data_IF_928396506985
#
_entry.id   IF_928396506985
#
_cell.length_a   1.000
_cell.length_b   1.000
_cell.length_c   1.000
_cell.angle_alpha   90.00
_cell.angle_beta   90.00
_cell.angle_gamma   90.00
#
_symmetry.space_group_name_H-M   'P 1'
#
loop_
_entity.id
_entity.type
_entity.pdbx_description
1 polymer ?
#
# COMPACT_ATOMS: atom_id res chain seq x y z
N UNK A 1 -26.96 -31.14 -19.77
CA UNK A 1 -26.63 -30.68 -20.78
C UNK A 1 -26.57 -29.67 -20.60
N UNK A 2 -26.04 -28.57 -20.94
CA UNK A 2 -25.56 -27.10 -21.18
C UNK A 2 -24.58 -26.38 -19.95
N UNK A 3 -23.17 -26.60 -20.18
CA UNK A 3 -22.00 -25.63 -20.06
C UNK A 3 -21.95 -24.59 -19.14
N UNK A 4 -20.64 -25.07 -18.45
CA UNK A 4 -19.74 -23.85 -18.42
C UNK A 4 -20.05 -22.21 -18.23
N UNK A 5 -19.91 -22.00 -16.98
CA UNK A 5 -18.57 -20.88 -17.38
C UNK A 5 -17.81 -20.95 -15.96
N UNK A 6 -16.99 -21.28 -16.06
CA UNK A 6 -15.40 -20.50 -15.37
C UNK A 6 -15.49 -18.88 -15.23
N UNK A 7 -15.31 -17.90 -14.49
CA UNK A 7 -14.17 -17.47 -14.62
C UNK A 7 -14.32 -16.29 -13.59
N UNK A 8 -13.74 -16.44 -12.42
CA UNK A 8 -13.25 -14.99 -11.80
C UNK A 8 -11.59 -15.14 -10.88
N UNK A 9 -11.17 -15.46 -11.29
CA UNK A 9 -9.43 -14.81 -11.05
C UNK A 9 -9.60 -13.74 -10.26
N UNK A 10 -8.69 -14.36 -8.79
CA UNK A 10 -8.12 -13.91 -7.91
C UNK A 10 -8.27 -14.39 -6.27
N UNK A 11 -7.56 -15.64 -6.45
CA UNK A 11 -6.47 -16.07 -4.94
C UNK A 11 -4.85 -16.22 -5.23
N UNK A 12 -4.25 -15.26 -5.19
CA UNK A 12 -3.28 -15.58 -4.75
C UNK A 12 -2.61 -16.84 -3.57
N UNK A 13 -2.18 -17.79 -3.95
CA UNK A 13 -1.97 -18.79 -3.39
C UNK A 13 -1.00 -20.05 -4.17
N UNK A 14 -0.05 -19.84 -3.65
CA UNK A 14 0.79 -21.25 -4.11
C UNK A 14 1.60 -21.25 -2.66
N UNK A 15 0.94 -22.60 -2.12
CA UNK A 15 2.56 -24.35 -1.85
C UNK A 15 1.82 -25.15 -2.02
N UNK A 16 2.13 -26.09 -1.87
CA UNK A 16 3.62 -26.99 -2.28
C UNK A 16 3.76 -28.15 -3.04
N UNK A 17 4.88 -29.36 -3.52
CA UNK A 17 5.98 -29.23 -3.34
C UNK A 17 7.00 -29.68 -4.90
N UNK A 18 8.00 -29.53 -5.20
CA UNK A 18 9.33 -30.01 -5.75
C UNK A 18 8.93 -29.72 -7.33
N UNK A 19 8.97 -28.52 -7.86
CA UNK A 19 9.67 -28.31 -9.12
C UNK A 19 10.46 -26.88 -9.44
N UNK A 20 11.72 -26.93 -9.62
CA UNK A 20 12.39 -25.73 -9.30
C UNK A 20 12.02 -24.84 -10.36
N UNK A 21 10.59 -24.20 -10.55
CA UNK A 21 10.18 -22.32 -11.02
C UNK A 21 11.19 -21.57 -10.94
N UNK A 22 12.40 -21.19 -11.53
CA UNK A 22 12.72 -20.11 -11.51
C UNK A 22 11.97 -19.25 -12.29
N UNK A 23 11.79 -18.57 -11.15
CA UNK A 23 10.77 -17.44 -11.73
C UNK A 23 11.80 -16.40 -11.78
N UNK A 24 12.53 -15.98 -13.32
CA UNK A 24 12.92 -15.26 -13.40
C UNK A 24 12.08 -13.42 -13.52
N UNK A 25 11.66 -13.29 -12.71
CA UNK A 25 11.32 -11.89 -12.33
C UNK A 25 12.10 -10.72 -13.33
N UNK A 26 11.94 -9.97 -14.14
CA UNK A 26 12.12 -9.11 -14.32
C UNK A 26 12.36 -7.99 -13.63
N UNK A 27 13.87 -7.32 -13.87
CA UNK A 27 13.89 -6.43 -12.88
C UNK A 27 13.21 -5.29 -12.06
N UNK A 28 13.02 -5.27 -11.23
CA UNK A 28 11.59 -4.54 -10.52
C UNK A 28 12.46 -3.06 -10.85
N UNK A 29 11.52 -2.28 -11.88
CA UNK A 29 12.16 -0.82 -12.65
C UNK A 29 12.15 0.09 -11.28
N UNK A 30 13.33 1.00 -11.19
CA UNK A 30 12.89 1.87 -9.86
C UNK A 30 11.84 3.11 -10.01
N UNK A 31 11.47 3.32 -11.53
CA UNK A 31 10.26 4.14 -11.67
C UNK A 31 9.14 3.58 -11.32
N UNK A 32 8.86 2.52 -11.06
CA UNK A 32 7.41 1.41 -10.61
C UNK A 32 7.31 1.67 -9.17
N UNK A 33 8.62 1.39 -8.16
CA UNK A 33 9.10 1.79 -6.79
C UNK A 33 8.40 3.15 -6.55
N UNK A 34 9.10 4.10 -7.45
CA UNK A 34 8.75 5.58 -6.58
C UNK A 34 7.20 5.81 -7.15
N UNK A 35 6.43 5.37 -8.27
CA UNK A 35 5.50 5.64 -8.36
C UNK A 35 4.32 4.92 -7.14
N UNK A 36 4.90 3.51 -7.10
CA UNK A 36 3.91 2.72 -5.88
C UNK A 36 4.27 3.76 -4.19
N UNK A 37 5.29 4.23 -3.99
CA UNK A 37 5.94 4.70 -3.09
C UNK A 37 4.99 6.35 -2.92
N UNK A 38 4.61 6.99 -4.16
CA UNK A 38 3.68 8.34 -4.22
C UNK A 38 2.23 7.88 -4.35
N UNK A 39 1.97 6.59 -4.73
CA UNK A 39 0.28 6.16 -4.53
C UNK A 39 0.38 5.81 -3.30
N UNK A 40 0.85 5.26 -2.33
CA UNK A 40 0.83 5.07 -0.97
C UNK A 40 1.00 6.39 -0.36
N UNK A 41 1.28 7.02 -0.25
CA UNK A 41 1.55 8.42 0.54
C UNK A 41 0.15 9.32 0.06
N UNK A 42 -0.40 9.43 -1.26
CA UNK A 42 -1.53 9.79 -1.55
C UNK A 42 -3.07 8.78 -1.33
N UNK A 43 -2.87 7.56 -0.69
CA UNK A 43 -3.50 7.21 -0.04
C UNK A 43 -3.66 7.31 1.25
N UNK A 44 -2.63 7.46 1.91
CA UNK A 44 -2.62 8.10 3.51
C UNK A 44 -2.82 9.30 3.46
N UNK A 45 -2.73 10.31 2.65
CA UNK A 45 -3.49 11.34 2.64
C UNK A 45 -5.56 11.50 2.80
N UNK A 46 -5.75 10.76 2.24
CA UNK A 46 -7.21 10.47 2.28
C UNK A 46 -7.64 9.96 4.00
N UNK A 47 -6.95 9.23 4.89
CA UNK A 47 -7.64 9.57 5.56
C UNK A 47 -8.18 10.29 6.76
N UNK A 48 -9.62 10.45 6.97
CA UNK A 48 -9.91 12.12 7.56
C UNK A 48 -9.73 11.90 9.24
N UNK A 49 -9.05 11.21 9.37
CA UNK A 49 -8.67 11.18 11.05
C UNK A 49 -6.94 11.36 11.13
N UNK A 50 -6.41 12.53 11.95
CA UNK A 50 -5.03 12.59 11.95
C UNK A 50 -4.31 11.49 12.38
N UNK A 51 -5.08 11.15 13.30
CA UNK A 51 -3.45 10.09 13.72
C UNK A 51 -3.24 8.66 12.82
N UNK A 52 -4.30 8.29 11.83
CA UNK A 52 -4.22 7.21 10.52
C UNK A 52 -3.90 7.63 9.58
N UNK A 53 -4.12 9.03 9.52
CA UNK A 53 -2.97 9.94 8.11
C UNK A 53 -1.36 9.83 8.33
N UNK A 54 -1.46 10.41 9.48
CA UNK A 54 0.37 10.64 9.89
C UNK A 54 0.73 9.63 10.60
N UNK A 55 0.20 8.27 10.88
CA UNK A 55 0.85 7.39 10.72
C UNK A 55 1.10 6.40 10.04
N UNK A 56 -0.07 6.48 8.67
CA UNK A 56 -0.08 5.68 7.30
C UNK A 56 1.35 6.10 6.79
N UNK A 57 1.26 7.40 6.51
CA UNK A 57 2.49 8.37 6.15
C UNK A 57 3.57 8.40 6.16
N UNK A 58 4.33 7.70 7.98
CA UNK A 58 5.28 7.73 8.64
C UNK A 58 5.88 5.98 7.85
N UNK A 59 4.67 5.24 8.32
CA UNK A 59 4.97 3.90 8.32
C UNK A 59 4.96 3.57 6.27
N UNK A 60 5.02 4.17 5.76
CA UNK A 60 4.88 4.59 4.01
C UNK A 60 6.59 4.99 4.13
N UNK A 61 6.66 6.18 4.90
CA UNK A 61 8.02 6.48 4.78
C UNK A 61 9.38 5.66 5.86
N UNK A 62 8.82 5.08 6.22
CA UNK A 62 9.98 4.60 7.59
C UNK A 62 10.09 3.25 7.07
N UNK A 63 9.10 2.19 6.51
CA UNK A 63 8.77 1.38 5.46
C UNK A 63 10.17 1.44 3.78
N UNK A 64 10.23 2.63 3.26
CA UNK A 64 10.76 2.41 2.03
C UNK A 64 12.00 3.04 2.27
N UNK A 65 12.24 3.52 3.60
CA UNK A 65 13.69 3.97 4.01
C UNK A 65 13.99 2.57 4.29
N UNK A 66 13.76 2.22 5.38
CA UNK A 66 14.99 0.95 5.71
C UNK A 66 15.04 0.08 5.01
N UNK A 67 14.52 -0.06 3.38
CA UNK A 67 14.96 -1.20 2.62
C UNK A 67 15.42 0.15 1.33
N UNK A 68 15.22 1.04 1.32
CA UNK A 68 16.41 1.95 -0.04
C UNK A 68 17.55 1.34 -0.78
N UNK A 69 18.60 0.86 0.48
CA UNK A 69 19.74 0.20 -0.25
C UNK A 69 19.78 -1.47 -0.28
N UNK A 70 18.69 -1.54 -0.43
CA UNK A 70 18.30 -3.60 -1.12
C UNK A 70 18.82 -3.51 -2.35
N UNK A 71 19.98 -4.53 -2.97
CA UNK A 71 20.12 -5.02 -3.68
C UNK A 71 19.94 -6.13 -4.68
N UNK A 72 19.58 -7.21 -3.60
CA UNK A 72 19.12 -8.30 -3.82
C UNK A 72 17.31 -8.33 -4.88
N UNK A 73 17.55 -8.75 -5.99
CA UNK A 73 16.27 -8.61 -6.73
C UNK A 73 14.99 -9.56 -6.43
N UNK A 74 15.49 -10.60 -5.34
CA UNK A 74 14.35 -11.58 -5.01
C UNK A 74 13.59 -10.77 -3.84
N UNK A 75 14.67 -10.41 -2.97
CA UNK A 75 14.09 -9.52 -1.99
C UNK A 75 13.55 -8.05 -2.26
N UNK A 76 14.11 -7.23 -3.93
CA UNK A 76 12.93 -6.06 -3.97
C UNK A 76 12.09 -6.77 -4.46
N UNK A 77 11.94 -7.76 -5.01
CA UNK A 77 10.51 -8.34 -5.55
C UNK A 77 8.97 -8.75 -4.20
N UNK A 78 10.24 -9.36 -3.29
CA UNK A 78 9.19 -9.89 -2.57
C UNK A 78 8.36 -8.27 -1.51
N UNK A 79 9.60 -7.25 -1.34
CA UNK A 79 9.17 -5.82 -0.97
C UNK A 79 7.89 -5.11 -1.56
N UNK A 80 8.26 -5.14 -2.90
CA UNK A 80 7.14 -4.47 -3.64
C UNK A 80 5.98 -5.26 -3.74
N UNK A 81 5.90 -6.58 -3.69
CA UNK A 81 4.60 -7.59 -3.90
C UNK A 81 4.03 -7.22 -2.36
N UNK A 82 4.65 -7.16 -1.02
CA UNK A 82 4.49 -6.69 0.20
C UNK A 82 4.04 -5.22 -0.06
N UNK A 83 4.06 -4.45 -0.43
CA UNK A 83 3.91 -3.07 -0.43
C UNK A 83 2.32 -2.77 -1.49
N UNK A 84 2.44 -3.38 -2.56
CA UNK A 84 1.14 -3.28 -3.42
C UNK A 84 0.40 -4.04 -2.18
N UNK A 85 0.05 -4.97 -1.79
CA UNK A 85 -0.93 -5.76 -0.86
C UNK A 85 -1.25 -4.69 0.21
N UNK A 86 -0.54 -3.66 0.71
CA UNK A 86 -0.40 -2.87 1.82
C UNK A 86 -1.02 -1.30 1.09
N UNK A 87 -0.79 -1.16 -0.19
CA UNK A 87 -1.27 0.01 -0.89
C UNK A 87 -3.01 -0.58 -0.95
N UNK A 88 -3.76 -2.07 -1.24
CA UNK A 88 -4.51 -2.11 -1.19
C UNK A 88 -5.72 -1.81 0.48
N UNK A 89 -4.56 -2.59 1.28
CA UNK A 89 -5.83 -2.16 2.68
C UNK A 89 -5.57 -1.07 2.65
N UNK A 90 -4.73 0.03 2.51
CA UNK A 90 -5.13 1.47 2.80
C UNK A 90 -5.74 1.94 2.23
N UNK A 91 -5.95 1.41 0.92
CA UNK A 91 -7.02 2.19 -0.17
C UNK A 91 -8.56 1.73 0.93
N UNK A 92 -8.95 0.74 1.07
CA UNK A 92 -9.83 0.34 1.88
C UNK A 92 -9.80 0.67 3.65
N UNK A 93 -9.10 0.79 3.87
CA UNK A 93 -9.34 1.71 5.35
C UNK A 93 -9.30 2.95 4.95
N UNK A 94 -9.04 3.58 4.39
CA UNK A 94 -9.40 5.57 3.90
C UNK A 94 -10.31 5.29 4.04
N UNK A 95 -11.18 4.51 2.80
CA UNK A 95 -12.53 4.57 2.28
C UNK A 95 -13.66 4.49 3.59
N UNK A 96 -13.57 3.34 4.48
CA UNK A 96 -13.78 2.95 5.95
C UNK A 96 -13.69 4.25 6.54
N UNK A 97 -12.71 4.51 6.77
CA UNK A 97 -12.25 5.82 7.45
C UNK A 97 -12.90 6.82 7.63
N UNK A 98 -13.10 7.26 6.09
CA UNK A 98 -14.21 8.04 5.62
C UNK A 98 -15.49 7.86 5.85
N UNK A 99 -16.22 7.12 5.82
CA UNK A 99 -17.35 6.29 5.84
C UNK A 99 -17.72 6.84 7.27
N UNK A 100 -17.37 6.75 8.39
CA UNK A 100 -17.35 6.57 10.06
C UNK A 100 -16.50 7.57 10.34
N UNK A 101 -16.31 8.66 9.74
CA UNK A 101 -15.18 9.56 9.92
C UNK A 101 -16.36 10.89 11.22
N UNK A 102 -15.67 10.95 12.02
CA UNK A 102 -16.41 11.73 13.39
C UNK A 102 -16.04 12.95 13.63
N UNK A 103 -15.93 14.07 14.46
CA UNK A 103 -15.65 15.09 14.53
C UNK A 103 -13.98 15.44 14.18
N UNK A 104 -13.74 16.53 13.93
CA UNK A 104 -12.16 16.49 13.87
C UNK A 104 -12.01 16.76 15.59
N UNK A 105 -10.51 16.62 15.49
CA UNK A 105 -9.54 16.74 16.83
C UNK A 105 -9.26 18.01 17.20
N UNK A 106 -9.26 18.30 18.63
CA UNK A 106 -9.11 19.76 18.48
C UNK A 106 -7.54 20.12 17.98
N UNK A 107 -6.60 19.08 18.18
CA UNK A 107 -5.43 19.31 17.38
C UNK A 107 -5.10 20.02 15.64
N UNK A 108 -6.31 19.01 14.88
CA UNK A 108 -6.47 19.71 13.56
C UNK A 108 -6.72 20.86 13.60
N UNK A 109 -7.66 21.04 14.16
CA UNK A 109 -8.31 22.86 14.09
C UNK A 109 -7.50 23.69 14.02
N UNK A 110 -6.27 23.71 15.46
CA UNK A 110 -5.24 24.49 15.86
C UNK A 110 -4.61 24.94 14.26
N UNK A 111 -4.78 23.47 13.75
CA UNK A 111 -3.53 23.82 12.73
C UNK A 111 -4.03 25.12 10.99
N UNK A 112 -5.67 24.30 11.17
CA UNK A 112 -6.39 25.34 10.06
C UNK A 112 -6.30 26.78 10.44
N UNK A 113 -6.50 26.79 11.83
CA UNK A 113 -6.87 28.99 12.06
C UNK A 113 -5.32 29.56 12.23
N UNK A 114 -4.17 28.54 12.19
CA UNK A 114 -2.85 29.19 11.70
C UNK A 114 -2.49 28.92 10.52
N UNK A 115 -3.27 28.32 9.63
CA UNK A 115 -3.06 29.04 8.40
C UNK A 115 -3.75 30.12 7.55
N UNK A 116 -4.90 31.05 8.45
CA UNK A 116 -5.78 31.49 7.73
C UNK A 116 -5.64 33.02 7.89
N UNK A 117 -4.11 33.01 9.18
CA UNK A 117 -3.67 34.17 9.56
C UNK A 117 -2.80 35.27 8.82
#
# INVERSE_FOLDING_TARGET
>A
MVRHRSDKSQLCIPSPPHTQYTMSAAPVSRTYVLHLYRTMLRNAGRFSSYNFRDYAARRTRDGFRAHAGETNPERVAELVCKAEKDLKVLERQSFVNSMYAGEKLVVEDMKRKSLAN
#
